data_IF_533201504309
#
_entry.id   IF_533201504309
#
_cell.length_a   1.000
_cell.length_b   1.000
_cell.length_c   1.000
_cell.angle_alpha   90.00
_cell.angle_beta   90.00
_cell.angle_gamma   90.00
#
_symmetry.space_group_name_H-M   'P 1'
#
loop_
_entity.id
_entity.type
_entity.pdbx_description
1 polymer ?
#
# COMPACT_ATOMS: atom_id res chain seq x y z
N UNK A 1 6.96 -48.44 -75.50
CA UNK A 1 7.35 -49.59 -75.52
C UNK A 1 7.09 -49.92 -74.16
N UNK A 2 5.68 -50.56 -74.30
CA UNK A 2 5.62 -51.64 -72.53
C UNK A 2 4.47 -50.96 -71.74
N UNK A 3 3.39 -51.17 -72.10
CA UNK A 3 2.13 -52.27 -71.28
C UNK A 3 1.43 -50.81 -70.20
N UNK A 4 0.11 -50.96 -70.44
CA UNK A 4 -0.78 -51.90 -70.49
C UNK A 4 -1.16 -52.63 -68.81
N UNK A 5 -1.98 -52.06 -68.41
CA UNK A 5 -2.79 -53.22 -67.16
C UNK A 5 -3.89 -52.47 -66.83
N UNK A 6 -5.04 -52.67 -67.04
CA UNK A 6 -6.57 -52.63 -66.35
C UNK A 6 -6.73 -53.94 -65.51
N UNK A 7 -7.92 -53.51 -64.31
CA UNK A 7 -8.55 -54.45 -64.13
C UNK A 7 -8.94 -54.37 -62.86
N UNK A 8 -10.17 -53.94 -62.17
CA UNK A 8 -10.70 -54.75 -61.10
C UNK A 8 -11.46 -53.65 -60.06
N UNK A 9 -12.57 -53.09 -60.43
CA UNK A 9 -14.01 -54.14 -60.08
C UNK A 9 -13.88 -54.16 -58.77
N UNK A 10 -14.51 -53.93 -57.70
CA UNK A 10 -15.81 -53.83 -56.94
C UNK A 10 -16.32 -52.98 -56.49
N UNK A 11 -17.61 -53.39 -56.70
CA UNK A 11 -18.93 -52.88 -56.27
C UNK A 11 -19.87 -53.39 -55.20
N UNK A 12 -19.81 -53.00 -54.06
CA UNK A 12 -21.32 -53.44 -53.36
C UNK A 12 -21.78 -51.94 -52.71
N UNK A 13 -22.82 -51.58 -53.52
CA UNK A 13 -24.53 -51.00 -53.05
C UNK A 13 -24.67 -51.15 -51.99
N UNK A 14 -25.23 -49.88 -51.66
CA UNK A 14 -26.72 -49.04 -51.36
C UNK A 14 -26.70 -49.56 -49.71
N UNK A 15 -26.77 -48.50 -48.61
CA UNK A 15 -28.35 -47.67 -48.40
C UNK A 15 -28.49 -46.71 -47.40
N UNK A 16 -28.94 -45.37 -48.21
CA UNK A 16 -30.38 -45.26 -48.13
C UNK A 16 -30.37 -44.20 -47.19
N UNK A 17 -30.60 -42.90 -46.95
CA UNK A 17 -31.76 -41.59 -46.48
C UNK A 17 -30.76 -40.85 -45.29
N UNK A 18 -30.78 -39.32 -45.73
CA UNK A 18 -31.34 -38.72 -46.35
C UNK A 18 -31.65 -37.24 -46.23
N UNK A 19 -31.66 -36.78 -47.36
CA UNK A 19 -32.35 -34.91 -47.58
C UNK A 19 -32.13 -34.18 -46.14
N UNK A 20 -30.89 -33.02 -46.19
CA UNK A 20 -31.45 -31.60 -47.72
C UNK A 20 -30.47 -30.65 -47.33
N UNK A 21 -29.87 -30.19 -48.43
CA UNK A 21 -30.33 -28.54 -49.16
C UNK A 21 -29.99 -27.69 -47.84
N UNK A 22 -28.06 -27.13 -48.22
CA UNK A 22 -27.87 -26.37 -48.68
C UNK A 22 -28.21 -24.89 -48.08
N UNK A 23 -26.99 -23.85 -47.78
CA UNK A 23 -27.08 -23.02 -47.37
C UNK A 23 -25.88 -21.82 -47.03
N UNK A 24 -25.05 -21.19 -48.00
CA UNK A 24 -23.88 -20.36 -47.74
C UNK A 24 -24.41 -19.68 -48.40
N UNK A 25 -23.61 -18.13 -48.48
CA UNK A 25 -22.89 -17.58 -47.63
C UNK A 25 -22.69 -16.31 -46.63
N UNK A 26 -21.74 -15.72 -46.47
CA UNK A 26 -20.98 -14.35 -46.34
C UNK A 26 -21.23 -14.05 -44.74
N UNK A 27 -20.31 -13.41 -44.04
CA UNK A 27 -19.78 -12.56 -42.84
C UNK A 27 -18.69 -11.61 -43.40
N UNK A 28 -18.52 -10.54 -43.44
CA UNK A 28 -18.11 -9.97 -43.62
C UNK A 28 -18.18 -8.47 -42.14
N UNK A 29 -17.25 -8.12 -41.99
CA UNK A 29 -17.06 -7.22 -41.07
C UNK A 29 -18.36 -6.90 -40.10
N UNK A 30 -18.17 -6.11 -39.08
CA UNK A 30 -18.12 -5.14 -37.55
C UNK A 30 -16.97 -5.28 -36.55
N UNK A 31 -16.35 -4.58 -36.93
CA UNK A 31 -15.49 -3.96 -35.82
C UNK A 31 -16.39 -2.97 -35.05
N UNK A 32 -16.88 -2.91 -33.82
CA UNK A 32 -17.10 -1.56 -33.18
C UNK A 32 -17.40 -2.59 -31.40
N UNK A 33 -16.96 -2.23 -30.82
CA UNK A 33 -16.76 -1.13 -29.92
C UNK A 33 -18.03 -1.57 -28.30
N UNK A 34 -17.39 -2.11 -27.82
CA UNK A 34 -17.92 -1.30 -26.18
C UNK A 34 -16.84 -1.74 -25.58
N UNK A 35 -16.10 -0.49 -24.98
CA UNK A 35 -15.64 -0.35 -24.34
C UNK A 35 -16.04 0.77 -22.76
N UNK A 36 -16.58 -0.37 -21.71
CA UNK A 36 -17.30 0.58 -20.52
C UNK A 36 -16.52 -0.15 -19.40
N UNK A 37 -15.78 0.48 -18.98
CA UNK A 37 -15.38 0.22 -17.46
C UNK A 37 -16.58 -0.07 -16.75
N UNK A 38 -16.19 -1.70 -16.23
CA UNK A 38 -17.53 -2.60 -15.49
C UNK A 38 -17.20 -1.30 -14.09
N UNK A 39 -18.43 -0.58 -13.61
CA UNK A 39 -18.57 -0.18 -12.23
C UNK A 39 -18.73 -1.77 -11.63
N UNK A 40 -17.62 -1.99 -10.94
CA UNK A 40 -17.43 -3.40 -10.39
C UNK A 40 -17.38 -2.71 -9.22
N UNK A 41 -18.71 -3.21 -8.30
CA UNK A 41 -18.91 -2.80 -7.07
C UNK A 41 -17.83 -3.90 -6.00
N UNK A 42 -16.65 -3.36 -5.39
CA UNK A 42 -15.76 -4.03 -4.48
C UNK A 42 -16.59 -4.48 -3.53
N UNK A 43 -16.73 -5.95 -3.51
CA UNK A 43 -17.37 -6.31 -2.57
C UNK A 43 -16.23 -7.08 -1.77
N UNK A 44 -15.98 -6.15 -0.36
CA UNK A 44 -15.35 -6.62 0.74
C UNK A 44 -15.40 -7.72 1.17
N UNK A 45 -14.46 -8.76 1.41
CA UNK A 45 -13.86 -9.76 1.83
C UNK A 45 -12.98 -9.99 2.95
N UNK A 46 -12.83 -9.97 3.74
CA UNK A 46 -12.09 -9.52 5.33
C UNK A 46 -10.77 -9.57 4.80
N UNK A 47 -10.18 -10.15 3.85
CA UNK A 47 -8.30 -10.44 3.67
C UNK A 47 -8.12 -9.21 2.08
N UNK A 48 -9.19 -8.91 1.42
CA UNK A 48 -8.80 -7.77 0.61
C UNK A 48 -9.24 -6.57 0.73
N UNK A 49 -9.81 -6.44 1.69
CA UNK A 49 -10.14 -4.80 1.90
C UNK A 49 -9.26 -3.63 2.59
N UNK A 50 -7.82 -4.03 2.69
CA UNK A 50 -7.14 -3.71 3.12
C UNK A 50 -5.82 -3.36 1.99
N UNK A 51 -5.90 -3.72 1.19
CA UNK A 51 -4.43 -4.28 0.72
C UNK A 51 -4.55 -3.37 -1.11
N UNK A 52 -3.92 -2.66 -1.12
CA UNK A 52 -3.85 -1.61 -2.13
C UNK A 52 -3.49 -2.88 -3.55
N UNK A 53 -4.25 -2.32 -4.87
CA UNK A 53 -4.18 -2.98 -6.36
C UNK A 53 -2.76 -3.13 -6.33
N UNK A 54 -2.28 -4.26 -7.05
CA UNK A 54 -0.87 -4.48 -7.18
C UNK A 54 -0.72 -3.46 -7.95
N UNK A 55 0.84 -2.77 -7.82
CA UNK A 55 1.16 -1.57 -8.50
C UNK A 55 1.13 -0.12 -8.30
N UNK A 56 0.33 -0.20 -7.27
CA UNK A 56 -0.02 1.26 -6.91
C UNK A 56 1.04 1.72 -6.49
N UNK A 57 1.97 2.78 -7.41
CA UNK A 57 3.16 3.42 -7.13
C UNK A 57 2.30 5.16 -6.27
N UNK A 58 3.55 5.39 -5.58
CA UNK A 58 3.51 6.55 -5.40
C UNK A 58 4.00 7.89 -6.01
N UNK A 59 3.14 8.43 -6.42
CA UNK A 59 3.73 9.30 -7.85
C UNK A 59 4.92 10.47 -7.59
N UNK A 60 5.53 10.95 -8.38
CA UNK A 60 6.97 11.69 -8.54
C UNK A 60 6.58 12.83 -7.92
N UNK A 61 5.53 13.16 -7.90
CA UNK A 61 5.16 14.67 -7.13
C UNK A 61 5.54 14.20 -5.87
N UNK A 62 4.52 13.89 -5.21
CA UNK A 62 4.50 13.42 -3.77
C UNK A 62 5.78 12.59 -3.51
N UNK A 63 6.70 12.26 -4.09
CA UNK A 63 8.21 11.40 -3.73
C UNK A 63 9.11 12.75 -3.51
N UNK A 64 9.12 13.68 -4.32
CA UNK A 64 9.91 14.80 -4.24
C UNK A 64 9.32 15.66 -3.37
N UNK A 65 8.41 16.16 -3.00
CA UNK A 65 7.84 16.65 -1.78
C UNK A 65 8.49 15.68 -0.46
N UNK A 66 8.23 14.43 -0.16
CA UNK A 66 8.38 13.75 0.80
C UNK A 66 9.88 14.16 0.72
N UNK A 67 10.74 13.78 -0.13
CA UNK A 67 12.32 14.33 -0.16
C UNK A 67 12.88 15.36 0.62
N UNK A 68 12.19 16.79 -0.12
CA UNK A 68 12.39 17.87 -0.10
C UNK A 68 11.97 18.07 1.89
N UNK A 69 10.95 17.52 2.32
CA UNK A 69 10.39 17.28 3.51
C UNK A 69 11.33 16.87 4.65
N UNK A 70 11.78 15.61 3.93
CA UNK A 70 12.83 14.77 4.27
C UNK A 70 14.21 16.04 5.01
N UNK A 71 14.51 16.30 4.28
CA UNK A 71 15.96 17.59 4.12
C UNK A 71 15.85 18.35 4.68
N UNK A 72 14.60 19.19 4.82
CA UNK A 72 14.51 19.96 6.05
C UNK A 72 13.94 19.63 7.31
N UNK A 73 13.99 18.35 7.60
CA UNK A 73 13.91 17.98 8.75
C UNK A 73 15.18 17.21 9.60
N UNK A 74 15.67 16.57 8.57
CA UNK A 74 16.88 15.56 8.83
C UNK A 74 17.90 15.29 8.19
N UNK A 75 18.59 16.20 7.34
CA UNK A 75 19.74 16.02 6.18
C UNK A 75 20.33 14.22 6.52
N UNK A 76 20.95 14.04 7.30
CA UNK A 76 21.48 12.60 7.62
C UNK A 76 20.25 11.31 7.21
N UNK A 77 19.12 11.82 7.37
CA UNK A 77 18.02 10.54 7.39
C UNK A 77 17.71 11.07 5.86
N UNK A 78 17.70 12.14 5.02
CA UNK A 78 17.17 11.80 3.91
C UNK A 78 17.95 11.92 2.63
N UNK A 79 19.66 11.69 2.73
CA UNK A 79 20.53 11.07 2.42
C UNK A 79 20.73 10.16 2.60
N UNK A 80 20.01 8.71 3.42
CA UNK A 80 19.63 7.67 3.72
C UNK A 80 18.86 6.97 2.71
N UNK A 81 17.32 7.78 2.96
CA UNK A 81 16.62 7.49 1.78
C UNK A 81 17.06 7.58 0.69
N UNK A 82 17.36 8.84 0.39
CA UNK A 82 17.78 8.79 -0.97
C UNK A 82 18.58 8.50 -1.88
N UNK A 83 19.56 7.94 -0.86
CA UNK A 83 20.65 6.60 -1.69
C UNK A 83 20.13 5.66 -1.97
N UNK A 84 18.96 5.08 -1.13
CA UNK A 84 18.72 4.01 -0.98
C UNK A 84 17.37 3.73 -2.21
N UNK A 85 16.89 4.64 -2.82
CA UNK A 85 16.51 4.61 -3.89
C UNK A 85 16.79 5.22 -5.53
N UNK A 86 18.00 5.37 -5.83
CA UNK A 86 18.80 5.24 -6.93
C UNK A 86 19.56 4.19 -7.66
N UNK A 87 19.17 2.75 -6.45
CA UNK A 87 19.13 1.41 -7.06
C UNK A 87 18.87 1.07 -8.53
N UNK A 88 19.48 0.99 -9.52
CA UNK A 88 18.57 0.74 -11.18
C UNK A 88 17.41 -0.27 -10.98
N UNK A 89 17.71 -1.04 -9.83
CA UNK A 89 17.05 -2.40 -9.72
C UNK A 89 16.13 -2.59 -8.39
N UNK A 90 16.30 -2.08 -8.04
CA UNK A 90 14.68 -1.88 -6.53
C UNK A 90 13.88 -1.68 -6.81
N UNK A 91 12.94 -2.01 -6.54
CA UNK A 91 11.50 -1.45 -6.48
C UNK A 91 11.32 -0.33 -5.24
N UNK A 92 10.79 1.00 -5.69
CA UNK A 92 10.91 2.57 -5.01
C UNK A 92 10.42 2.07 -3.71
N UNK A 93 8.72 1.35 -3.53
CA UNK A 93 8.50 1.11 -2.14
C UNK A 93 8.83 0.22 -1.28
N UNK A 94 9.65 -0.88 -1.96
CA UNK A 94 10.13 -1.68 -0.71
C UNK A 94 11.22 -0.64 -0.44
N UNK A 95 11.99 -0.17 -0.98
CA UNK A 95 13.20 1.09 -0.64
C UNK A 95 12.69 2.24 0.82
N UNK A 96 11.34 2.08 0.25
CA UNK A 96 10.69 3.04 1.35
C UNK A 96 10.43 2.09 2.92
N UNK A 97 10.08 1.60 2.41
CA UNK A 97 8.84 0.36 3.35
C UNK A 97 9.44 0.01 4.59
N UNK A 98 11.44 0.31 4.26
CA UNK A 98 12.63 0.02 5.08
C UNK A 98 12.37 0.76 6.22
N UNK A 99 12.13 1.90 5.57
CA UNK A 99 12.13 3.08 7.25
C UNK A 99 10.94 2.99 7.92
N UNK A 100 9.72 2.47 7.27
CA UNK A 100 8.68 2.81 7.88
C UNK A 100 8.41 2.16 9.07
N UNK A 101 8.29 2.69 10.13
CA UNK A 101 7.79 2.09 11.58
C UNK A 101 6.38 1.87 11.70
N UNK A 102 5.38 1.92 10.61
CA UNK A 102 4.30 1.44 10.90
C UNK A 102 3.53 1.37 9.33
N UNK A 103 2.63 0.56 9.32
CA UNK A 103 1.73 0.93 7.91
C UNK A 103 0.47 0.89 8.50
N UNK A 104 -0.20 1.90 7.94
CA UNK A 104 -1.61 2.32 8.38
C UNK A 104 -2.53 1.96 7.46
N UNK A 105 -3.27 1.38 6.81
CA UNK A 105 -4.31 1.01 5.60
C UNK A 105 -5.91 1.25 6.40
N UNK A 106 -6.07 1.77 5.24
CA UNK A 106 -7.72 2.94 5.51
C UNK A 106 -8.11 2.34 4.43
N UNK A 107 -9.18 1.38 4.66
CA UNK A 107 -10.13 0.68 4.24
C UNK A 107 -11.38 1.28 3.24
N UNK A 108 -12.37 1.21 2.39
CA UNK A 108 -13.23 1.62 1.44
C UNK A 108 -14.68 1.93 2.71
N UNK A 109 -14.49 1.79 4.16
CA UNK A 109 -15.85 2.17 4.90
C UNK A 109 -14.83 3.09 6.30
N UNK A 110 -13.51 3.48 5.76
CA UNK A 110 -12.66 4.20 6.94
C UNK A 110 -12.39 3.90 7.86
N UNK A 111 -12.56 2.33 8.01
CA UNK A 111 -11.92 1.49 9.25
C UNK A 111 -9.98 1.52 9.13
N UNK A 112 -9.51 2.29 9.92
CA UNK A 112 -8.01 1.96 10.17
C UNK A 112 -7.40 0.69 10.84
N UNK A 113 -6.76 0.19 9.93
CA UNK A 113 -5.52 -1.02 10.40
C UNK A 113 -4.73 -0.12 10.47
N UNK A 114 -3.62 -0.55 11.81
CA UNK A 114 -2.26 -0.76 12.25
C UNK A 114 -1.57 -1.05 12.17
N UNK A 115 -0.39 -1.68 11.41
CA UNK A 115 0.73 -2.84 11.42
C UNK A 115 2.07 -2.07 11.37
N UNK A 116 2.75 -3.14 11.64
CA UNK A 116 4.10 -2.34 12.30
C UNK A 116 5.04 -2.80 11.12
N UNK A 117 5.64 -1.70 11.06
CA UNK A 117 6.50 -1.37 9.65
C UNK A 117 7.48 -2.21 9.25
N UNK A 118 8.42 -2.13 8.45
CA UNK A 118 10.10 -3.17 8.08
C UNK A 118 10.87 -2.03 9.21
N UNK A 119 10.99 -1.29 9.32
CA UNK A 119 11.64 -0.16 10.21
C UNK A 119 12.12 -0.73 11.77
N UNK A 120 13.01 -1.30 12.25
CA UNK A 120 13.71 -1.11 13.11
C UNK A 120 13.51 0.01 14.24
N UNK A 121 12.65 -1.02 15.40
CA UNK A 121 12.48 0.44 15.93
C UNK A 121 13.30 1.24 17.07
N UNK A 122 14.66 1.60 16.79
CA UNK A 122 15.65 2.37 17.26
C UNK A 122 15.59 3.31 17.90
N UNK A 123 15.83 3.82 19.01
CA UNK A 123 15.75 5.32 19.41
C UNK A 123 17.21 5.34 20.03
N UNK A 124 18.30 6.75 19.30
CA UNK A 124 18.72 7.04 20.35
C UNK A 124 18.58 7.68 20.80
N UNK A 125 19.14 7.99 22.21
CA UNK A 125 18.18 8.70 23.55
C UNK A 125 18.85 10.09 23.49
N UNK A 126 17.97 10.93 24.07
CA UNK A 126 18.03 12.47 23.79
C UNK A 126 18.36 12.89 22.54
N UNK A 127 17.74 12.12 21.51
CA UNK A 127 17.82 13.18 20.32
C UNK A 127 16.56 12.76 19.53
N UNK A 128 16.39 13.31 18.50
CA UNK A 128 14.91 13.04 17.36
C UNK A 128 15.33 11.95 16.39
N UNK A 129 14.74 10.55 16.42
CA UNK A 129 14.84 9.72 15.50
C UNK A 129 13.65 9.87 14.93
N UNK A 130 13.64 9.26 13.31
CA UNK A 130 13.22 10.04 12.43
C UNK A 130 12.82 8.49 11.26
N UNK A 131 11.59 8.35 11.29
CA UNK A 131 10.46 6.98 10.54
C UNK A 131 9.67 7.58 9.61
N UNK A 132 9.78 6.61 8.33
CA UNK A 132 8.57 7.37 7.97
C UNK A 132 7.05 6.48 8.59
N UNK A 133 5.95 6.84 8.15
CA UNK A 133 4.77 6.00 7.87
C UNK A 133 3.78 5.51 6.83
N UNK A 134 3.73 4.40 6.63
CA UNK A 134 3.26 4.26 4.94
C UNK A 134 1.73 4.33 5.52
N UNK A 135 0.85 4.95 4.51
CA UNK A 135 -0.43 5.49 4.10
C UNK A 135 -1.11 4.39 3.08
N UNK A 136 -1.85 3.74 3.36
CA UNK A 136 -2.68 2.96 1.94
C UNK A 136 -4.27 3.60 2.19
N UNK A 137 -4.33 4.05 1.31
CA UNK A 137 -5.96 4.82 1.56
C UNK A 137 -6.72 4.40 0.46
N UNK A 138 -7.30 3.60 0.55
CA UNK A 138 -8.74 2.66 -0.03
C UNK A 138 -9.79 3.45 -0.29
N UNK A 139 -10.13 3.87 1.08
CA UNK A 139 -11.44 4.81 0.65
C UNK A 139 -11.31 6.61 0.10
N UNK A 140 -9.88 7.41 -0.10
CA UNK A 140 -10.02 8.25 -0.54
C UNK A 140 -9.93 9.35 0.50
N UNK A 141 -9.68 9.09 1.61
CA UNK A 141 -9.35 9.92 3.03
C UNK A 141 -8.84 11.30 2.83
N UNK A 142 -9.36 12.23 3.05
CA UNK A 142 -8.45 13.48 2.98
C UNK A 142 -8.64 14.35 4.30
N UNK A 143 -9.18 13.81 5.29
CA UNK A 143 -8.99 13.83 6.90
C UNK A 143 -7.63 14.08 7.55
N UNK A 144 -7.01 14.75 7.97
CA UNK A 144 -5.96 14.73 8.73
C UNK A 144 -5.29 12.98 10.12
N UNK A 145 -4.17 12.77 9.49
CA UNK A 145 -4.00 11.26 10.15
C UNK A 145 -3.41 11.80 11.69
N UNK A 146 -3.94 11.34 13.34
CA UNK A 146 -3.61 11.26 14.01
C UNK A 146 -2.82 10.37 14.89
N UNK A 147 -1.55 10.20 15.66
CA UNK A 147 -1.11 9.11 16.57
C UNK A 147 -1.37 9.48 17.99
N UNK A 148 -1.95 8.37 18.24
CA UNK A 148 -2.12 8.42 19.77
C UNK A 148 -1.11 7.39 20.70
N UNK A 149 -0.69 7.41 21.91
CA UNK A 149 -0.05 6.25 22.60
C UNK A 149 -0.36 6.93 23.82
N UNK A 150 -0.61 5.53 24.73
CA UNK A 150 -0.82 6.33 26.47
C UNK A 150 0.93 6.32 27.04
N UNK A 151 2.12 5.57 26.29
CA UNK A 151 3.10 6.06 26.14
C UNK A 151 3.88 7.42 26.33
N UNK A 152 3.12 7.95 25.41
CA UNK A 152 3.55 9.43 25.18
C UNK A 152 2.97 10.89 26.20
N UNK A 153 4.34 11.56 25.72
CA UNK A 153 4.74 12.34 27.15
C UNK A 153 3.29 13.53 26.87
N UNK A 154 2.85 13.93 28.47
CA UNK A 154 1.06 14.54 28.03
C UNK A 154 1.70 15.91 28.99
N UNK A 155 1.98 16.70 28.55
CA UNK A 155 2.41 18.11 29.19
C UNK A 155 1.30 18.14 30.72
N UNK A 156 0.66 17.87 30.84
CA UNK A 156 -0.31 17.79 31.80
C UNK A 156 -0.42 16.90 32.70
N UNK A 157 0.60 15.94 32.76
CA UNK A 157 1.28 14.52 33.99
C UNK A 157 3.12 15.21 33.83
N UNK A 158 3.62 14.89 35.18
CA UNK A 158 4.61 14.40 34.90
C UNK A 158 5.40 13.15 34.11
N UNK A 159 6.51 13.30 33.28
CA UNK A 159 7.39 12.44 32.92
C UNK A 159 7.41 11.29 33.68
N UNK A 160 7.59 9.56 33.82
CA UNK A 160 6.97 9.36 34.25
C UNK A 160 7.73 7.34 34.13
N UNK A 161 7.49 6.62 34.54
CA UNK A 161 8.30 5.00 33.73
C UNK A 161 7.34 4.78 32.38
N UNK A 162 5.99 5.31 32.45
CA UNK A 162 4.66 4.71 32.15
C UNK A 162 4.78 5.64 30.40
N UNK A 163 5.08 6.81 30.98
CA UNK A 163 4.90 8.20 29.75
C UNK A 163 6.60 7.95 29.51
N UNK A 164 7.02 8.09 28.75
CA UNK A 164 8.38 8.05 28.19
C UNK A 164 8.58 8.27 26.75
N UNK A 165 7.90 8.45 26.00
CA UNK A 165 8.22 8.76 24.28
C UNK A 165 7.24 9.98 24.09
N UNK A 166 8.08 10.66 23.30
CA UNK A 166 7.64 12.04 22.45
C UNK A 166 7.20 11.60 21.00
N UNK A 167 6.42 11.69 20.69
CA UNK A 167 6.07 11.74 18.92
C UNK A 167 5.91 12.76 18.15
N UNK A 168 6.24 13.74 17.05
CA UNK A 168 6.05 14.84 16.77
C UNK A 168 6.00 14.30 15.22
N UNK A 169 4.65 14.80 14.29
CA UNK A 169 4.29 14.93 12.53
C UNK A 169 5.50 15.82 12.36
N UNK A 170 6.39 15.75 11.28
CA UNK A 170 6.88 16.58 10.39
C UNK A 170 5.99 17.18 9.41
N UNK A 171 5.36 18.30 9.70
CA UNK A 171 4.97 18.40 8.27
C UNK A 171 5.26 19.65 7.78
N UNK A 172 4.58 20.42 6.61
CA UNK A 172 4.85 21.54 5.70
C UNK A 172 3.80 21.93 5.07
N UNK A 173 3.96 23.00 4.16
CA UNK A 173 2.97 23.31 2.85
C UNK A 173 3.11 21.92 1.88
N UNK A 174 3.86 21.27 2.00
CA UNK A 174 3.92 20.46 0.67
C UNK A 174 3.54 18.87 1.36
N UNK A 175 4.10 18.56 2.31
CA UNK A 175 3.44 17.74 2.91
C UNK A 175 2.45 17.45 4.22
N UNK A 176 1.15 18.11 4.12
CA UNK A 176 0.55 18.59 5.44
C UNK A 176 0.24 17.19 6.12
N UNK A 177 -0.28 17.11 7.29
CA UNK A 177 -1.22 16.13 8.29
C UNK A 177 -2.63 15.16 7.15
N UNK A 178 -3.01 16.47 6.85
CA UNK A 178 -4.01 16.65 6.01
C UNK A 178 -3.57 15.41 4.70
N UNK A 179 -4.56 14.11 4.34
CA UNK A 179 -4.34 12.98 3.73
C UNK A 179 -4.51 13.95 2.03
N UNK A 180 -4.35 13.51 1.02
CA UNK A 180 -4.74 13.98 -0.37
C UNK A 180 -5.69 13.26 -0.90
N UNK A 181 -5.57 12.02 -0.63
CA UNK A 181 -6.72 10.76 -0.94
C UNK A 181 -6.21 10.16 -1.89
N UNK A 182 -4.77 10.15 -2.05
CA UNK A 182 -4.53 9.09 -2.77
C UNK A 182 -4.30 8.17 -2.26
N UNK A 183 -4.10 6.69 -3.08
CA UNK A 183 -4.18 5.48 -2.70
C UNK A 183 -2.66 5.00 -1.80
N UNK A 184 -2.01 5.62 -2.44
CA UNK A 184 -0.27 5.62 -1.49
C UNK A 184 0.09 7.14 -0.99
N UNK A 185 0.65 7.11 0.66
CA UNK A 185 0.79 8.77 0.63
C UNK A 185 2.06 7.32 2.21
N UNK A 186 3.17 8.51 2.27
CA UNK A 186 4.16 8.45 3.25
C UNK A 186 4.40 9.87 4.21
N UNK A 187 3.99 9.47 5.38
CA UNK A 187 4.70 10.53 6.57
C UNK A 187 5.50 10.66 6.95
N UNK A 188 5.98 11.37 7.72
CA UNK A 188 7.25 11.42 8.59
C UNK A 188 7.02 11.93 9.66
N UNK A 189 7.22 10.93 10.79
CA UNK A 189 7.21 10.57 11.85
C UNK A 189 8.76 10.86 12.92
N UNK A 190 8.95 11.89 13.67
CA UNK A 190 9.77 11.69 14.65
C UNK A 190 9.48 11.52 15.49
N UNK A 191 10.48 10.77 16.41
CA UNK A 191 10.43 9.82 17.93
C UNK A 191 11.53 10.28 18.61
N UNK A 192 11.76 10.69 19.71
CA UNK A 192 12.36 10.86 20.76
C UNK A 192 11.95 10.32 22.20
N UNK A 193 13.23 10.20 22.91
CA UNK A 193 12.89 9.54 24.27
C UNK A 193 14.45 10.03 24.88
N UNK A 194 14.28 9.68 26.21
CA UNK A 194 15.36 10.41 27.15
C UNK A 194 15.57 9.07 28.01
N UNK A 195 14.79 7.99 27.97
CA UNK A 195 14.86 6.54 28.58
C UNK A 195 15.54 5.50 27.52
N UNK A 196 16.36 4.98 28.65
CA UNK A 196 17.26 3.69 28.04
C UNK A 196 16.65 2.50 28.22
N UNK A 197 17.46 1.42 27.48
CA UNK A 197 16.54 0.15 27.33
C UNK A 197 15.65 -0.21 26.51
N UNK A 198 14.79 -1.73 26.92
CA UNK A 198 14.03 -1.86 25.88
C UNK A 198 12.48 -1.73 26.42
N UNK A 199 11.87 -1.03 25.65
CA UNK A 199 10.52 -0.40 25.99
C UNK A 199 9.33 -0.66 24.89
N UNK A 200 8.31 -0.53 25.46
CA UNK A 200 7.34 -1.25 24.48
C UNK A 200 5.90 0.14 24.57
N UNK A 201 5.47 0.50 23.51
CA UNK A 201 4.73 1.54 23.13
C UNK A 201 3.32 0.96 22.52
N UNK A 202 2.05 1.61 22.75
CA UNK A 202 0.76 0.71 21.77
C UNK A 202 1.29 2.39 21.16
N UNK A 203 0.99 1.99 19.84
CA UNK A 203 1.10 3.27 18.96
C UNK A 203 -0.74 3.32 18.03
N UNK A 204 -1.62 3.99 18.33
CA UNK A 204 -3.06 4.08 17.56
C UNK A 204 -2.77 4.70 16.91
N UNK A 205 -3.63 4.77 15.91
CA UNK A 205 -3.64 5.72 14.60
C UNK A 205 -5.39 6.16 14.37
N UNK A 206 -6.01 7.14 13.55
CA UNK A 206 -7.03 7.62 13.53
C UNK A 206 -6.76 8.78 12.45
N UNK A 207 -7.95 8.86 11.69
CA UNK A 207 -8.36 9.36 10.32
C UNK A 207 -9.59 10.91 11.13
N UNK A 208 -10.16 10.99 12.49
CA UNK A 208 -10.94 11.52 12.51
C UNK A 208 -12.38 10.53 12.95
N UNK A 209 -13.88 11.23 13.79
CA UNK A 209 -14.85 11.07 13.98
C UNK A 209 -15.65 9.63 13.62
N UNK A 210 -15.47 8.52 14.36
CA UNK A 210 -15.82 7.21 14.10
C UNK A 210 -15.04 6.11 13.14
N UNK A 211 -13.40 6.20 13.56
CA UNK A 211 -13.05 5.21 13.07
C UNK A 211 -12.37 4.39 13.96
N UNK A 212 -12.69 4.88 14.88
CA UNK A 212 -12.50 3.37 15.94
C UNK A 212 -13.32 2.21 15.50
N UNK A 213 -12.66 0.71 14.49
CA UNK A 213 -12.83 0.06 14.48
C UNK A 213 -13.26 -0.63 15.30
N UNK A 214 -14.31 -1.14 15.60
CA UNK A 214 -15.10 -2.37 16.36
C UNK A 214 -14.09 -4.07 16.57
N UNK A 215 -12.84 -3.76 17.03
CA UNK A 215 -12.33 -4.53 17.53
C UNK A 215 -10.82 -4.38 17.57
N UNK A 216 -10.13 -3.02 18.06
CA UNK A 216 -9.26 -2.44 18.55
C UNK A 216 -8.06 -3.08 17.40
N UNK A 217 -7.95 -2.85 16.02
CA UNK A 217 -7.16 -3.21 14.97
C UNK A 217 -6.34 -1.65 14.85
N UNK A 218 -6.85 -0.33 15.13
CA UNK A 218 -6.46 0.87 14.86
C UNK A 218 -5.37 0.79 15.78
N UNK A 219 -4.84 0.04 16.27
CA UNK A 219 -2.96 0.02 17.04
C UNK A 219 -2.58 -1.12 16.94
N UNK A 220 -0.86 -0.69 17.52
CA UNK A 220 -0.27 -1.85 17.15
C UNK A 220 1.21 -1.61 18.80
N UNK A 221 1.55 -2.93 18.91
CA UNK A 221 2.43 -2.78 20.36
C UNK A 221 3.65 -2.72 19.58
N UNK A 222 4.54 -1.79 19.54
CA UNK A 222 6.20 -2.10 19.08
C UNK A 222 7.24 -1.84 20.45
N UNK A 223 8.00 -2.75 20.24
CA UNK A 223 9.52 -3.01 21.17
C UNK A 223 10.41 -2.17 20.36
N UNK A 224 10.30 -1.15 21.39
CA UNK A 224 11.96 0.15 21.20
C UNK A 224 12.77 -0.64 21.96
N UNK A 225 14.24 -0.28 21.02
CA UNK A 225 15.39 -0.48 21.67
C UNK A 225 15.93 0.65 21.80
N UNK A 226 15.91 1.36 23.05
CA UNK A 226 16.29 2.55 22.96
C UNK A 226 18.33 2.73 23.94
N UNK A 227 18.89 3.53 22.95
CA UNK A 227 20.38 3.12 23.20
C UNK A 227 21.20 4.66 23.21
N UNK A 228 21.70 4.77 24.25
CA UNK A 228 22.70 5.90 24.06
C UNK A 228 23.33 6.38 22.30
#
# INVERSE_FOLDING_TARGET
MRHLIMIGSLAITLLAGGRSRAQEPAVLAELSNVNQPANVKMVCNEQGCHQLPAGTLMTAKQRDQLIATLVSADKAFADQVSTSYHCEHCDPQETLDAFCLLTVSINPESRVKVDAGKATPVLRTAQWNYFLIKIQNLAGVTAPLSISSDQMLDPKYASDRFRWLESQWIENKALPMTLTGERLEYRVLRVRTDHEGKRAAVCAMDVGQGTADIGFRNDVLLTFHCTR
#
